data_IF_290977875590
#
_entry.id   IF_290977875590
#
_cell.length_a   1.000
_cell.length_b   1.000
_cell.length_c   1.000
_cell.angle_alpha   90.00
_cell.angle_beta   90.00
_cell.angle_gamma   90.00
#
_symmetry.space_group_name_H-M   'P 1'
#
loop_
_entity.id
_entity.type
_entity.pdbx_description
1 polymer ?
#
# COMPACT_ATOMS: atom_id res chain seq x y z
N UNK A 1 21.31 -6.83 -15.84
CA UNK A 1 20.45 -7.79 -14.49
C UNK A 1 19.35 -6.24 -13.90
N UNK A 2 20.48 -5.14 -14.42
CA UNK A 2 19.72 -3.63 -13.40
C UNK A 2 18.43 -3.33 -14.43
N UNK A 3 18.64 -3.39 -15.61
CA UNK A 3 17.77 -2.68 -16.77
C UNK A 3 16.47 -3.57 -16.59
N UNK A 4 16.30 -4.50 -16.03
CA UNK A 4 15.22 -5.57 -16.24
C UNK A 4 14.49 -5.30 -14.86
N UNK A 5 15.23 -4.71 -13.56
CA UNK A 5 14.73 -4.60 -12.06
C UNK A 5 14.38 -2.99 -12.58
N UNK A 6 14.83 -1.98 -13.28
CA UNK A 6 14.40 -0.79 -14.13
C UNK A 6 13.09 -0.93 -14.59
N UNK A 7 12.73 -1.95 -15.74
CA UNK A 7 11.49 -2.17 -16.55
C UNK A 7 10.48 -2.65 -15.23
N UNK A 8 10.72 -3.65 -14.30
CA UNK A 8 10.29 -4.12 -13.61
C UNK A 8 9.55 -2.87 -12.35
N UNK A 9 10.48 -2.05 -11.98
CA UNK A 9 9.67 -0.90 -10.97
C UNK A 9 8.53 -0.17 -12.02
N UNK A 10 9.37 0.53 -12.97
CA UNK A 10 8.45 1.20 -14.58
C UNK A 10 7.02 0.53 -14.46
N UNK A 11 6.97 -0.64 -14.69
CA UNK A 11 5.47 -1.60 -14.53
C UNK A 11 5.05 -1.61 -13.09
N UNK A 12 5.41 -1.58 -12.25
CA UNK A 12 5.26 -1.38 -10.97
C UNK A 12 4.46 0.22 -10.69
N UNK A 13 4.88 0.85 -10.93
CA UNK A 13 4.90 2.74 -11.29
C UNK A 13 3.27 2.78 -11.83
N UNK A 14 3.31 2.18 -12.81
CA UNK A 14 2.39 2.06 -13.65
C UNK A 14 1.52 1.19 -12.86
N UNK A 15 1.57 0.49 -12.20
CA UNK A 15 0.29 -0.02 -11.52
C UNK A 15 -0.12 0.39 -10.24
N UNK A 16 0.62 1.67 -9.69
CA UNK A 16 0.35 2.46 -9.08
C UNK A 16 -0.33 3.97 -9.22
N UNK A 17 0.19 4.23 -10.35
CA UNK A 17 -0.83 5.12 -11.24
C UNK A 17 -2.08 4.66 -11.73
N UNK A 18 -2.12 3.75 -12.21
CA UNK A 18 -3.66 3.27 -12.35
C UNK A 18 -4.18 2.49 -11.42
N UNK A 19 -4.05 2.27 -10.06
CA UNK A 19 -4.50 2.47 -8.95
C UNK A 19 -5.55 3.79 -8.37
N UNK A 20 -4.30 5.08 -8.67
CA UNK A 20 -4.73 6.04 -7.91
C UNK A 20 -5.99 6.15 -9.15
N UNK A 21 -5.90 6.44 -10.12
CA UNK A 21 -6.83 6.22 -10.99
C UNK A 21 -8.28 5.75 -10.39
N UNK A 22 -8.07 4.60 -10.10
CA UNK A 22 -9.23 3.40 -9.67
C UNK A 22 -9.88 4.18 -7.87
N UNK A 23 -9.00 4.74 -7.13
CA UNK A 23 -9.24 5.39 -6.15
C UNK A 23 -10.18 6.31 -6.46
N UNK A 24 -10.36 6.80 -7.32
CA UNK A 24 -10.72 8.10 -7.38
C UNK A 24 -12.05 7.94 -8.19
N UNK A 25 -12.17 6.99 -9.43
CA UNK A 25 -13.50 6.34 -9.87
C UNK A 25 -14.27 5.38 -8.72
N UNK A 26 -13.65 4.54 -8.08
CA UNK A 26 -14.08 3.14 -7.53
C UNK A 26 -15.52 3.66 -6.34
N UNK A 27 -16.82 3.33 -7.63
CA UNK A 27 -17.89 3.65 -6.79
C UNK A 27 -18.12 3.04 -5.12
N UNK A 28 -17.45 1.53 -4.79
CA UNK A 28 -17.74 1.35 -3.36
C UNK A 28 -16.30 1.46 -2.60
N UNK A 29 -16.48 1.59 -1.34
CA UNK A 29 -15.71 1.40 -0.15
C UNK A 29 -14.52 0.50 -0.18
N UNK A 30 -15.01 -0.88 -0.37
CA UNK A 30 -14.32 -2.12 -0.79
C UNK A 30 -13.35 -1.67 -1.50
N UNK A 31 -13.68 -0.94 -3.11
CA UNK A 31 -12.96 -1.08 -3.97
C UNK A 31 -11.91 -0.30 -3.75
N UNK A 32 -11.81 1.00 -3.12
CA UNK A 32 -11.42 2.24 -2.96
C UNK A 32 -10.25 1.23 -2.25
N UNK A 33 -10.71 0.40 -0.88
CA UNK A 33 -9.87 0.08 -0.02
C UNK A 33 -8.45 -1.01 -1.12
N UNK A 34 -9.17 -1.86 -1.93
CA UNK A 34 -8.68 -2.60 -2.75
C UNK A 34 -7.33 -1.86 -3.65
N UNK A 35 -7.96 -0.80 -4.14
CA UNK A 35 -6.49 -0.03 -4.54
C UNK A 35 -5.73 0.53 -3.89
N UNK A 36 -6.19 1.27 -2.70
CA UNK A 36 -5.02 1.63 -1.89
C UNK A 36 -4.21 0.20 -1.49
N UNK A 37 -4.31 -1.04 -1.08
CA UNK A 37 -3.74 -1.83 -0.95
C UNK A 37 -3.11 -2.24 -2.02
N UNK A 38 -3.51 -2.46 -3.26
CA UNK A 38 -2.56 -2.23 -4.90
C UNK A 38 -1.96 -1.52 -4.84
N UNK A 39 -1.50 0.00 -4.31
CA UNK A 39 -0.91 0.92 -4.06
C UNK A 39 0.37 0.17 -3.17
N UNK A 40 -0.03 0.17 -1.83
CA UNK A 40 0.99 -0.27 -0.62
C UNK A 40 1.57 -1.36 -1.36
N UNK A 41 1.34 -1.99 -1.93
CA UNK A 41 2.00 -3.67 -2.37
C UNK A 41 3.52 -2.80 -3.55
N UNK A 42 2.96 -2.45 -4.41
CA UNK A 42 3.23 -2.23 -5.47
C UNK A 42 4.29 -1.18 -5.26
N UNK A 43 4.23 -0.31 -4.51
CA UNK A 43 5.01 1.02 -3.58
C UNK A 43 6.06 -0.06 -3.18
N UNK A 44 5.86 -0.50 -2.32
CA UNK A 44 6.76 -1.82 -1.66
C UNK A 44 7.66 -2.40 -2.50
N UNK A 45 7.52 -3.03 -3.49
CA UNK A 45 7.75 -3.61 -4.66
C UNK A 45 8.76 -2.98 -5.39
N UNK A 46 8.37 -1.32 -6.24
CA UNK A 46 8.75 -0.46 -6.55
C UNK A 46 10.16 -0.47 -5.99
N UNK A 47 10.16 0.27 -4.28
CA UNK A 47 11.55 0.47 -3.51
C UNK A 47 12.38 -0.52 -3.56
N UNK A 48 11.49 -1.81 -3.35
CA UNK A 48 12.71 -3.02 -3.18
C UNK A 48 13.50 -3.01 -4.26
N UNK A 49 12.83 -2.82 -6.06
CA UNK A 49 13.08 -3.34 -7.03
C UNK A 49 14.75 -2.22 -7.01
N UNK A 50 14.71 -0.57 -7.12
CA UNK A 50 15.64 0.06 -6.65
C UNK A 50 15.96 0.10 -5.71
N UNK A 51 16.23 -0.15 -4.56
CA UNK A 51 16.97 -1.03 -3.45
C UNK A 51 18.14 -2.03 -4.26
N UNK A 52 17.36 -2.76 -4.90
CA UNK A 52 18.43 -3.98 -5.55
C UNK A 52 18.94 -3.18 -6.66
N UNK A 53 18.86 -2.34 -7.46
CA UNK A 53 19.47 -1.94 -8.78
C UNK A 53 20.42 -0.57 -8.19
N UNK A 54 19.84 -0.24 -7.18
CA UNK A 54 21.40 0.53 -6.66
C UNK A 54 22.07 -0.10 -5.77
N UNK A 55 22.24 -0.92 -5.21
CA UNK A 55 22.94 -0.99 -4.23
C UNK A 55 22.75 -0.66 -3.01
N UNK A 56 21.25 -0.17 -2.61
CA UNK A 56 21.34 1.07 -1.19
C UNK A 56 20.55 0.11 -0.30
N UNK A 57 21.17 -0.70 0.92
CA UNK A 57 20.32 -1.37 1.74
C UNK A 57 19.29 -0.58 2.86
N UNK A 58 19.65 0.39 3.00
CA UNK A 58 18.58 2.00 3.95
C UNK A 58 17.40 1.79 2.72
N UNK A 59 17.19 1.49 1.64
CA UNK A 59 15.83 1.44 0.97
C UNK A 59 15.26 0.60 1.25
N UNK A 60 15.52 -0.96 1.80
CA UNK A 60 15.28 -1.65 2.26
C UNK A 60 14.37 -1.46 3.50
N UNK A 61 14.92 -0.53 4.19
CA UNK A 61 14.07 -0.06 5.49
C UNK A 61 12.83 0.67 5.22
N UNK A 62 12.56 1.47 4.37
CA UNK A 62 11.90 2.25 3.58
C UNK A 62 11.08 1.49 3.42
N UNK A 63 11.41 0.26 2.75
CA UNK A 63 10.19 -0.76 2.23
C UNK A 63 9.58 -0.77 3.07
N UNK A 64 9.96 -1.76 4.31
CA UNK A 64 9.66 -2.43 4.82
C UNK A 64 8.37 -1.12 6.23
N UNK A 65 8.68 -0.10 6.46
CA UNK A 65 8.51 0.88 7.25
C UNK A 65 6.85 1.06 6.03
N UNK A 66 7.06 1.20 4.47
CA UNK A 66 6.06 1.57 3.58
C UNK A 66 5.34 0.09 3.90
N UNK A 67 5.40 -1.11 4.03
CA UNK A 67 4.95 -2.27 4.11
C UNK A 67 3.89 -2.35 5.37
N UNK A 68 4.40 -1.84 6.65
CA UNK A 68 3.86 -1.61 7.67
C UNK A 68 3.06 -0.63 7.85
N UNK A 69 3.14 0.49 7.24
CA UNK A 69 1.87 1.45 7.32
C UNK A 69 0.92 1.45 6.38
N UNK A 70 1.11 0.27 4.85
CA UNK A 70 0.43 -0.17 4.12
C UNK A 70 -0.96 -1.39 4.57
N UNK A 71 -0.68 -1.73 5.82
CA UNK A 71 -0.86 -2.86 6.73
C UNK A 71 -1.63 -1.86 7.84
N UNK A 72 -1.23 -1.17 8.01
CA UNK A 72 -1.84 -0.19 8.99
C UNK A 72 -3.23 0.52 8.34
N UNK A 73 -2.77 1.03 7.00
CA UNK A 73 -3.73 2.27 6.56
C UNK A 73 -5.13 1.04 6.26
N UNK A 74 -4.87 -0.34 5.94
CA UNK A 74 -6.04 -1.10 5.44
C UNK A 74 -7.06 -1.57 7.38
N UNK A 75 -6.10 -1.49 8.20
CA UNK A 75 -6.82 -1.80 9.45
C UNK A 75 -7.96 -0.52 9.69
N UNK A 76 -6.95 0.70 9.66
CA UNK A 76 -7.60 2.11 9.77
C UNK A 76 -8.76 2.03 9.03
N UNK A 77 -8.82 1.76 7.22
CA UNK A 77 -9.82 2.35 6.87
C UNK A 77 -11.19 0.88 6.99
N UNK A 78 -10.71 -0.38 7.55
CA UNK A 78 -11.87 -1.02 8.19
C UNK A 78 -12.49 -0.52 9.29
N UNK A 79 -11.89 -0.17 10.34
CA UNK A 79 -12.25 0.48 11.29
C UNK A 79 -13.17 2.06 11.15
N UNK A 80 -12.62 2.68 10.18
CA UNK A 80 -13.39 4.18 9.79
C UNK A 80 -14.16 3.99 8.98
N UNK A 81 -14.52 2.49 8.60
CA UNK A 81 -15.89 1.92 7.64
C UNK A 81 -16.90 1.56 8.69
N UNK A 82 -16.70 1.06 9.58
CA UNK A 82 -17.56 0.27 10.68
C UNK A 82 -18.42 1.33 11.42
N UNK A 83 -19.86 1.98 11.47
CA UNK A 83 -20.28 2.40 11.96
C UNK A 83 -20.04 3.07 13.48
N UNK A 84 -19.90 1.86 13.88
CA UNK A 84 -20.17 2.12 15.48
C UNK A 84 -19.01 2.00 16.74
N UNK A 85 -17.55 2.06 15.77
CA UNK A 85 -16.73 1.74 16.17
C UNK A 85 -15.75 0.51 16.85
N UNK A 86 -16.71 -0.76 16.39
CA UNK A 86 -16.74 -1.91 16.90
C UNK A 86 -15.44 -2.15 16.43
N UNK A 87 -14.33 -2.37 17.28
CA UNK A 87 -13.28 -2.58 17.18
C UNK A 87 -12.27 -1.34 18.51
N UNK A 88 -12.97 -0.62 19.00
CA UNK A 88 -12.29 -0.01 20.44
C UNK A 88 -12.75 -1.27 21.69
N UNK A 89 -11.56 -1.58 21.89
CA UNK A 89 -11.58 -2.52 23.36
C UNK A 89 -12.08 -1.89 24.38
N UNK A 90 -12.26 -0.50 24.61
CA UNK A 90 -12.96 -0.14 25.19
C UNK A 90 -14.65 0.02 25.63
N UNK A 91 -15.36 -0.58 24.44
CA UNK A 91 -16.99 -0.28 24.27
C UNK A 91 -17.16 -1.58 25.23
N UNK A 92 -16.67 -2.38 25.53
CA UNK A 92 -17.05 -3.69 26.07
C UNK A 92 -17.78 -3.83 27.21
N UNK A 93 -17.52 -2.50 28.75
CA UNK A 93 -17.37 -1.65 29.65
C UNK A 93 -18.36 -0.88 29.72
N UNK A 94 -19.65 -0.73 29.16
CA UNK A 94 -20.87 -0.31 30.00
C UNK A 94 -21.90 -0.66 29.86
#
# INVERSE_FOLDING_TARGET
MTSFLYLAGLILLLTVAASLIRIHIGPTRAERMMSAQLIGTSGVGTVLLLAGAEGNGAMIDVALVLALLAAFAAVAFVKASSPDGAGDPEEDDR
#
